data_IF_337532803010
#
_entry.id   IF_337532803010
#
_cell.length_a   1.000
_cell.length_b   1.000
_cell.length_c   1.000
_cell.angle_alpha   90.00
_cell.angle_beta   90.00
_cell.angle_gamma   90.00
#
_symmetry.space_group_name_H-M   'P 1'
#
loop_
_entity.id
_entity.type
_entity.pdbx_description
1 polymer ?
#
# COMPACT_ATOMS: atom_id res chain seq x y z
N UNK A 1 -27.07 7.91 -14.17
CA UNK A 1 -26.62 6.83 -15.23
C UNK A 1 -24.87 6.66 -15.23
N UNK A 2 -25.58 5.26 -15.17
CA UNK A 2 -23.93 4.30 -15.08
C UNK A 2 -23.64 4.30 -16.04
N UNK A 3 -22.04 5.09 -16.29
CA UNK A 3 -21.22 4.88 -17.88
C UNK A 3 -20.55 4.03 -17.82
N UNK A 4 -20.89 2.48 -18.58
CA UNK A 4 -20.31 0.99 -18.36
C UNK A 4 -19.30 0.91 -19.20
N UNK A 5 -17.57 1.64 -18.80
CA UNK A 5 -16.94 1.57 -19.60
C UNK A 5 -16.23 -0.07 -19.98
N UNK A 6 -15.78 0.16 -21.04
CA UNK A 6 -15.64 -1.11 -22.34
C UNK A 6 -13.49 -1.48 -21.60
N UNK A 7 -13.56 -2.19 -22.17
CA UNK A 7 -12.41 -2.66 -21.73
C UNK A 7 -11.13 -1.92 -21.73
N UNK A 8 -11.05 -1.59 -23.45
CA UNK A 8 -9.72 -0.52 -23.57
C UNK A 8 -9.98 1.22 -22.49
N UNK A 9 -11.40 1.24 -21.73
CA UNK A 9 -11.25 2.34 -21.29
C UNK A 9 -10.90 2.06 -19.66
N UNK A 10 -11.40 1.15 -19.31
CA UNK A 10 -10.58 0.35 -18.18
C UNK A 10 -9.46 0.13 -17.90
N UNK A 11 -8.70 0.08 -19.29
CA UNK A 11 -7.41 -0.20 -19.10
C UNK A 11 -6.95 0.99 -18.86
N UNK A 12 -7.05 1.91 -20.07
CA UNK A 12 -6.72 3.62 -19.88
C UNK A 12 -6.99 3.64 -18.28
N UNK A 13 -7.95 4.01 -17.74
CA UNK A 13 -8.48 4.57 -16.30
C UNK A 13 -7.36 3.64 -15.10
N UNK A 14 -7.05 2.34 -15.98
CA UNK A 14 -6.10 1.39 -14.46
C UNK A 14 -4.62 2.16 -15.01
N UNK A 15 -4.49 2.33 -15.75
CA UNK A 15 -2.66 3.34 -16.48
C UNK A 15 -2.62 4.23 -15.71
N UNK A 16 -4.18 5.34 -16.06
CA UNK A 16 -3.82 6.82 -15.69
C UNK A 16 -3.52 7.10 -14.31
N UNK A 17 -4.47 5.63 -12.97
CA UNK A 17 -4.05 5.86 -12.23
C UNK A 17 -2.93 5.39 -11.42
N UNK A 18 -2.35 4.32 -12.10
CA UNK A 18 -0.58 3.84 -11.87
C UNK A 18 0.41 5.02 -11.84
N UNK A 19 0.06 6.25 -13.40
CA UNK A 19 0.62 7.21 -13.48
C UNK A 19 0.56 8.07 -12.80
N UNK A 20 -0.68 8.41 -11.88
CA UNK A 20 -1.13 9.33 -11.06
C UNK A 20 -0.09 8.66 -9.69
N UNK A 21 -0.64 7.76 -9.73
CA UNK A 21 0.26 7.12 -7.82
C UNK A 21 2.01 7.59 -8.31
N UNK A 22 2.41 6.99 -9.35
CA UNK A 22 4.17 7.46 -9.46
C UNK A 22 4.30 8.86 -9.12
N UNK A 23 3.29 9.68 -10.26
CA UNK A 23 3.77 11.19 -9.97
C UNK A 23 3.62 11.90 -9.05
N UNK A 24 2.74 10.71 -7.39
CA UNK A 24 2.37 11.27 -6.39
C UNK A 24 3.71 10.86 -5.33
N UNK A 25 4.00 9.72 -5.61
CA UNK A 25 5.46 9.29 -4.91
C UNK A 25 6.51 10.05 -5.34
N UNK A 26 6.52 10.26 -6.49
CA UNK A 26 7.65 11.61 -6.65
C UNK A 26 7.92 13.04 -5.66
N UNK A 27 6.52 12.91 -5.33
CA UNK A 27 6.03 14.45 -4.72
C UNK A 27 6.38 13.96 -3.27
N UNK A 28 5.99 12.96 -2.44
CA UNK A 28 6.03 12.69 -1.26
C UNK A 28 7.67 12.26 -1.03
N UNK A 29 8.13 11.84 -2.06
CA UNK A 29 9.71 11.69 -1.70
C UNK A 29 10.45 13.19 -1.64
N UNK A 30 9.94 14.00 -2.36
CA UNK A 30 10.23 15.46 -2.33
C UNK A 30 9.87 15.81 -0.89
N UNK A 31 9.31 15.50 -0.01
CA UNK A 31 8.46 16.16 1.28
C UNK A 31 7.39 16.59 1.53
N UNK A 32 6.61 16.39 0.40
CA UNK A 32 5.25 17.05 0.35
C UNK A 32 4.31 15.78 0.96
N UNK A 33 4.32 15.44 2.50
CA UNK A 33 3.73 14.25 2.93
C UNK A 33 2.19 14.63 2.62
N UNK A 34 1.48 15.28 2.22
CA UNK A 34 0.36 15.70 2.15
C UNK A 34 -0.46 14.74 1.13
N UNK A 35 0.38 14.33 0.08
CA UNK A 35 -0.12 13.57 -0.96
C UNK A 35 -0.51 12.11 -0.36
N UNK A 36 0.13 11.65 0.77
CA UNK A 36 -0.70 10.38 1.06
C UNK A 36 -1.72 9.85 1.24
N UNK A 37 -2.78 10.32 0.98
CA UNK A 37 -4.19 10.72 1.02
C UNK A 37 -4.74 10.62 -0.67
N UNK A 38 -3.88 11.18 -1.10
CA UNK A 38 -4.32 11.02 -3.06
C UNK A 38 -3.60 9.54 -3.37
N UNK A 39 -2.48 9.12 -2.55
CA UNK A 39 -1.90 8.14 -3.15
C UNK A 39 -3.07 7.04 -2.76
N UNK A 40 -3.36 7.17 -1.57
CA UNK A 40 -4.32 6.29 -0.82
C UNK A 40 -5.62 5.89 -1.73
N UNK A 41 -6.47 7.10 -1.88
CA UNK A 41 -7.24 6.94 -2.77
C UNK A 41 -7.29 6.47 -3.96
N UNK A 42 -6.41 6.25 -4.91
CA UNK A 42 -5.71 6.08 -6.28
C UNK A 42 -5.59 4.61 -6.04
N UNK A 43 -5.05 3.81 -4.75
CA UNK A 43 -4.73 2.62 -4.70
C UNK A 43 -6.17 2.38 -4.35
N UNK A 44 -7.04 2.49 -3.91
CA UNK A 44 -8.32 2.58 -3.63
C UNK A 44 -9.23 2.18 -4.38
N UNK A 45 -9.52 2.91 -5.39
CA UNK A 45 -9.79 2.73 -6.89
C UNK A 45 -9.40 1.12 -7.14
N UNK A 46 -8.60 1.07 -7.35
CA UNK A 46 -7.78 -0.12 -7.83
C UNK A 46 -8.11 -1.33 -7.55
N UNK A 47 -8.23 -1.47 -6.15
CA UNK A 47 -8.44 -2.46 -5.12
C UNK A 47 -9.83 -2.58 -4.64
N UNK A 48 -10.20 -1.87 -3.71
CA UNK A 48 -11.41 -1.56 -3.12
C UNK A 48 -12.83 -1.84 -4.09
N UNK A 49 -13.46 -3.48 -3.62
CA UNK A 49 -14.34 -4.02 -4.24
C UNK A 49 -15.60 -3.38 -2.87
N UNK A 50 -16.74 -2.65 -3.17
CA UNK A 50 -17.84 -2.65 -1.84
C UNK A 50 -19.32 -2.87 -2.48
N UNK A 51 -20.08 -2.77 -1.82
CA UNK A 51 -21.50 -3.11 -2.27
C UNK A 51 -21.87 -2.43 -3.74
N UNK A 52 -21.29 -1.09 -3.63
CA UNK A 52 -22.11 -0.46 -4.92
C UNK A 52 -20.78 -0.36 -5.72
N UNK A 53 -19.48 -0.59 -5.74
CA UNK A 53 -18.62 -0.08 -6.58
C UNK A 53 -17.71 -1.51 -6.56
N UNK A 54 -17.05 -2.25 -7.89
CA UNK A 54 -16.72 -3.01 -8.38
C UNK A 54 -14.42 -2.45 -8.53
N UNK A 55 -13.86 -3.18 -7.73
CA UNK A 55 -12.61 -2.31 -8.12
C UNK A 55 -11.71 -3.25 -9.72
N UNK A 56 -10.90 -1.94 -10.41
CA UNK A 56 -10.75 -1.65 -11.63
C UNK A 56 -9.89 -3.21 -11.79
N UNK A 57 -9.39 -3.58 -10.79
CA UNK A 57 -8.20 -5.32 -10.93
C UNK A 57 -9.95 -6.43 -11.25
N UNK A 58 -10.69 -6.21 -10.62
CA UNK A 58 -12.14 -7.12 -10.14
C UNK A 58 -12.62 -6.66 -11.54
N UNK A 59 -13.17 -5.39 -11.99
CA UNK A 59 -13.60 -5.18 -13.16
C UNK A 59 -12.79 -6.03 -14.36
N UNK A 60 -11.62 -5.68 -14.96
CA UNK A 60 -10.73 -5.95 -15.54
C UNK A 60 -10.11 -7.71 -15.29
N UNK A 61 -10.81 -8.29 -14.32
CA UNK A 61 -10.49 -9.93 -13.95
C UNK A 61 -9.09 -9.90 -14.03
N UNK A 62 -8.07 -9.26 -13.53
CA UNK A 62 -6.72 -9.19 -12.91
C UNK A 62 -6.23 -9.97 -11.86
N UNK A 63 -7.62 -10.07 -11.01
CA UNK A 63 -7.09 -10.76 -9.82
C UNK A 63 -6.22 -12.01 -9.12
N UNK A 64 -5.88 -12.22 -10.79
CA UNK A 64 -5.42 -13.21 -10.88
C UNK A 64 -4.45 -13.70 -10.91
N UNK A 65 -3.90 -12.53 -11.22
CA UNK A 65 -2.14 -11.46 -11.07
C UNK A 65 -1.46 -11.83 -9.90
N UNK A 66 -0.17 -12.52 -9.59
CA UNK A 66 0.63 -12.13 -8.41
C UNK A 66 1.13 -10.60 -8.35
N UNK A 67 1.24 -10.33 -7.14
CA UNK A 67 1.96 -9.47 -6.69
C UNK A 67 3.15 -9.32 -6.01
N UNK A 68 3.78 -8.42 -6.01
CA UNK A 68 5.47 -7.94 -5.14
C UNK A 68 4.95 -7.63 -4.09
N UNK A 69 5.64 -8.27 -2.96
CA UNK A 69 5.32 -7.61 -1.67
C UNK A 69 6.84 -8.47 -0.82
N UNK A 70 7.74 -7.23 -0.52
CA UNK A 70 8.16 -6.79 0.51
C UNK A 70 8.22 -7.28 2.08
N UNK A 71 6.47 -7.36 2.54
CA UNK A 71 6.82 -7.48 4.05
C UNK A 71 7.45 -8.63 4.75
N UNK A 72 8.32 -8.77 5.82
CA UNK A 72 8.47 -9.73 6.44
C UNK A 72 7.08 -10.66 7.19
N UNK A 73 7.46 -11.85 7.34
CA UNK A 73 6.79 -12.60 7.89
C UNK A 73 6.70 -12.26 9.65
N UNK A 74 5.11 -12.24 10.09
CA UNK A 74 4.82 -11.78 11.31
C UNK A 74 4.86 -13.29 11.76
N UNK A 75 5.82 -13.43 12.81
CA UNK A 75 5.99 -14.53 13.71
C UNK A 75 4.76 -14.49 15.20
N UNK A 76 3.74 -15.01 14.97
CA UNK A 76 2.50 -15.34 16.01
C UNK A 76 2.87 -15.57 17.42
N UNK A 77 4.10 -16.56 17.38
CA UNK A 77 4.35 -16.49 18.76
C UNK A 77 5.05 -15.92 19.32
N UNK A 78 5.75 -14.71 19.07
CA UNK A 78 6.00 -13.46 19.64
C UNK A 78 4.90 -12.60 19.88
N UNK A 79 5.04 -12.00 20.97
CA UNK A 79 4.43 -11.25 21.38
C UNK A 79 4.98 -9.62 21.20
N UNK A 80 5.85 -9.79 20.54
CA UNK A 80 5.84 -8.02 20.13
C UNK A 80 5.13 -7.52 19.32
N UNK A 81 5.28 -6.18 19.10
CA UNK A 81 4.52 -4.92 18.32
C UNK A 81 5.66 -5.58 16.76
N UNK A 82 4.45 -5.26 16.26
CA UNK A 82 5.43 -5.81 14.07
C UNK A 82 5.31 -4.35 13.54
N UNK A 83 6.34 -4.63 12.30
CA UNK A 83 5.78 -3.42 11.56
C UNK A 83 7.22 -3.87 10.03
N UNK A 84 6.29 -4.92 8.89
CA UNK A 84 6.81 -5.89 8.31
C UNK A 84 7.46 -5.21 6.94
N UNK A 85 6.92 -3.70 6.40
CA UNK A 85 7.13 -3.16 5.26
C UNK A 85 8.42 -1.93 5.81
N UNK A 86 8.47 -2.16 6.67
CA UNK A 86 9.69 -0.75 6.97
C UNK A 86 10.55 -0.88 7.58
N UNK A 87 11.77 -0.34 7.52
CA UNK A 87 13.06 -0.66 7.70
C UNK A 87 13.35 1.12 9.04
N UNK A 88 14.16 0.33 10.12
CA UNK A 88 14.45 1.13 11.30
C UNK A 88 15.51 1.83 10.74
N UNK A 89 16.01 3.00 10.65
CA UNK A 89 16.86 4.02 10.23
C UNK A 89 18.05 4.93 10.57
N UNK A 90 18.97 5.32 11.22
CA UNK A 90 19.03 6.59 12.11
C UNK A 90 19.71 7.86 11.15
N UNK A 91 19.20 9.10 11.58
CA UNK A 91 19.60 9.91 10.27
C UNK A 91 19.94 10.83 12.03
N UNK A 92 20.73 11.77 11.08
CA UNK A 92 21.85 12.84 12.15
C UNK A 92 20.77 13.87 12.56
N UNK A 93 19.83 14.32 12.18
CA UNK A 93 19.32 15.40 12.21
C UNK A 93 18.17 14.96 12.72
N UNK A 94 17.33 13.77 12.75
CA UNK A 94 15.55 12.65 13.17
C UNK A 94 16.10 12.10 14.28
N UNK A 95 17.18 11.61 14.32
CA UNK A 95 17.50 10.47 15.11
C UNK A 95 16.83 8.71 14.67
N UNK A 96 16.17 8.46 15.13
CA UNK A 96 15.52 7.15 14.77
C UNK A 96 14.19 6.99 14.19
N UNK A 97 14.32 6.71 12.81
CA UNK A 97 12.99 6.60 12.21
C UNK A 97 12.63 5.51 11.31
N UNK A 98 11.16 5.23 11.25
CA UNK A 98 10.80 4.14 10.01
C UNK A 98 10.77 4.90 8.48
N UNK A 99 11.25 3.85 7.71
CA UNK A 99 11.15 4.23 6.72
C UNK A 99 10.69 3.31 5.59
N UNK A 100 10.25 3.94 4.23
CA UNK A 100 10.05 2.49 3.33
C UNK A 100 11.52 1.88 2.88
N UNK A 101 11.25 0.50 2.51
CA UNK A 101 12.84 -0.38 2.25
C UNK A 101 12.84 0.25 0.38
N UNK A 102 11.81 0.44 -0.08
CA UNK A 102 12.23 0.71 -1.60
C UNK A 102 13.29 -0.52 -2.67
N UNK A 103 13.56 -1.35 -1.99
CA UNK A 103 14.33 -2.15 -2.71
C UNK A 103 13.61 -3.36 -3.33
N UNK A 104 14.14 -3.41 -4.96
CA UNK A 104 13.32 -4.58 -5.44
C UNK A 104 13.61 -5.41 -5.23
N UNK A 105 15.30 -6.04 -4.71
CA UNK A 105 15.55 -7.39 -4.66
C UNK A 105 15.27 -8.25 -3.44
N UNK A 106 14.11 -7.45 -2.41
CA UNK A 106 13.50 -7.98 -1.75
C UNK A 106 12.00 -8.46 -1.82
N UNK A 107 11.67 -7.87 -3.21
CA UNK A 107 10.14 -8.31 -3.38
C UNK A 107 9.54 -9.88 -4.27
N UNK A 108 8.91 -10.37 -3.26
CA UNK A 108 8.92 -11.98 -3.83
C UNK A 108 6.84 -11.72 -4.27
N UNK A 109 6.82 -13.07 -4.97
CA UNK A 109 5.26 -13.12 -5.71
C UNK A 109 4.53 -13.84 -4.39
N UNK A 110 3.52 -13.16 -4.55
CA UNK A 110 2.21 -13.26 -3.89
C UNK A 110 1.01 -13.08 -4.34
N UNK A 111 0.36 -14.10 -3.84
CA UNK A 111 -1.54 -14.08 -4.54
C UNK A 111 -2.21 -12.44 -3.98
N UNK A 112 -3.10 -12.33 -5.28
CA UNK A 112 -3.59 -10.94 -4.60
C UNK A 112 -4.14 -10.83 -3.51
N UNK A 113 -4.98 -12.09 -2.49
CA UNK A 113 -5.68 -12.27 -1.46
C UNK A 113 -4.94 -11.72 -0.39
N UNK A 114 -3.16 -12.42 -0.72
CA UNK A 114 -2.16 -12.33 0.67
C UNK A 114 -2.08 -11.37 0.33
N UNK A 115 -1.73 -10.63 -0.69
CA UNK A 115 -0.91 -8.81 -0.91
C UNK A 115 -2.08 -8.08 0.07
N UNK A 116 -3.00 -8.26 -1.14
CA UNK A 116 -4.30 -6.87 -0.17
C UNK A 116 -4.86 -7.28 1.41
N UNK A 117 -5.24 -8.56 1.32
CA UNK A 117 -6.29 -9.11 2.56
C UNK A 117 -6.04 -9.49 3.43
N UNK A 118 -4.72 -10.32 3.21
CA UNK A 118 -4.46 -11.37 4.62
C UNK A 118 -3.14 -11.16 5.24
N UNK A 119 -1.77 -10.65 4.41
CA UNK A 119 -1.17 -10.61 5.08
C UNK A 119 -1.07 -9.14 5.82
N UNK A 120 -0.24 -9.46 7.35
CA UNK A 120 -0.26 -7.92 8.54
C UNK A 120 1.35 -7.91 8.13
N UNK A 121 0.63 -6.24 8.19
CA UNK A 121 1.89 -4.94 7.66
C UNK A 121 2.26 -4.63 9.31
N UNK A 122 1.29 -4.46 9.91
CA UNK A 122 1.04 -3.77 11.66
C UNK A 122 0.70 -4.91 12.40
N UNK A 123 1.32 -4.83 13.41
CA UNK A 123 0.66 -5.08 14.73
C UNK A 123 1.14 -4.37 15.85
N UNK A 124 0.36 -3.66 16.26
CA UNK A 124 0.06 -2.62 17.50
C UNK A 124 0.25 -3.12 18.53
N UNK A 125 0.93 -2.10 19.26
CA UNK A 125 0.80 -2.48 21.40
C UNK A 125 -0.30 -3.30 21.67
N UNK A 126 -1.71 -3.35 21.46
CA UNK A 126 -2.66 -4.14 21.71
C UNK A 126 -3.12 -5.22 20.94
N UNK A 127 -1.91 -5.74 19.91
CA UNK A 127 -2.10 -7.04 19.55
C UNK A 127 -3.66 -6.67 17.67
N UNK A 128 -3.74 -5.73 17.90
CA UNK A 128 -4.51 -5.12 16.49
C UNK A 128 -3.39 -5.21 15.41
N UNK A 129 -4.65 -6.30 14.40
CA UNK A 129 -3.33 -6.95 13.19
C UNK A 129 -4.24 -5.52 11.74
N UNK A 130 -3.18 -4.99 11.36
CA UNK A 130 -3.45 -4.11 9.93
C UNK A 130 -2.81 -4.43 8.65
N UNK A 131 -3.66 -4.40 7.14
CA UNK A 131 -3.45 -5.36 6.73
C UNK A 131 -3.46 -3.80 5.37
N UNK A 132 -2.95 -4.32 4.10
CA UNK A 132 -2.96 -3.21 2.77
C UNK A 132 -4.77 -2.64 2.86
N UNK A 133 -5.28 -3.61 3.18
CA UNK A 133 -6.78 -3.29 2.39
C UNK A 133 -7.42 -2.04 3.81
N UNK A 134 -6.55 -2.52 4.99
CA UNK A 134 -7.15 -1.58 6.21
C UNK A 134 -6.61 -0.39 5.66
N UNK A 135 -5.62 -0.04 6.02
CA UNK A 135 -4.62 0.80 6.18
C UNK A 135 -5.33 1.72 4.76
N UNK A 136 -5.08 1.27 3.61
CA UNK A 136 -5.62 2.17 2.65
C UNK A 136 -7.19 2.64 2.17
N UNK A 137 -8.04 1.93 3.10
CA UNK A 137 -9.34 2.30 2.82
C UNK A 137 -9.67 3.27 4.25
N UNK A 138 -8.76 3.19 5.11
CA UNK A 138 -8.76 4.25 6.00
C UNK A 138 -8.12 5.40 6.39
N UNK A 139 -7.38 5.98 5.08
CA UNK A 139 -6.50 6.66 4.57
C UNK A 139 -7.16 7.56 3.88
N UNK A 140 -7.40 6.20 3.02
CA UNK A 140 -8.68 7.23 1.36
C UNK A 140 -10.18 7.40 2.10
N UNK A 141 -10.45 7.58 2.78
CA UNK A 141 -12.07 7.47 3.37
C UNK A 141 -11.71 8.82 4.69
N UNK A 142 -10.24 9.64 4.55
CA UNK A 142 -10.13 10.18 6.16
C UNK A 142 -10.88 9.46 7.30
N UNK A 143 -10.97 8.16 7.15
CA UNK A 143 -11.56 7.57 8.85
C UNK A 143 -9.96 7.35 9.46
N UNK A 144 -9.84 7.56 10.90
CA UNK A 144 -8.75 7.57 11.41
C UNK A 144 -8.20 6.12 11.92
N UNK A 145 -7.25 6.25 11.61
CA UNK A 145 -6.87 5.08 11.92
C UNK A 145 -5.96 5.00 12.81
N UNK A 146 -6.44 4.34 14.80
CA UNK A 146 -5.98 4.56 15.54
C UNK A 146 -4.31 3.21 16.26
N UNK A 147 -3.20 3.64 15.60
CA UNK A 147 -2.44 2.79 16.26
C UNK A 147 -1.64 3.01 17.17
N UNK A 148 -1.46 2.29 18.16
CA UNK A 148 -1.32 2.36 19.66
C UNK A 148 0.54 1.53 19.17
N UNK A 149 1.19 3.06 19.16
CA UNK A 149 2.17 2.76 19.23
C UNK A 149 3.06 2.51 20.52
N UNK A 150 2.76 2.75 21.62
CA UNK A 150 3.52 2.86 22.60
C UNK A 150 4.65 1.95 22.95
N UNK A 151 4.72 0.33 22.66
CA UNK A 151 5.51 -0.51 22.41
C UNK A 151 6.84 -0.51 21.36
N UNK A 152 6.69 0.43 20.61
CA UNK A 152 8.05 0.83 20.15
C UNK A 152 8.42 2.18 20.69
N UNK A 153 9.51 1.89 21.08
CA UNK A 153 10.55 2.75 21.75
C UNK A 153 11.35 3.54 20.50
N UNK A 154 11.50 4.48 20.20
CA UNK A 154 12.60 5.62 19.27
C UNK A 154 13.23 6.49 19.66
N UNK A 155 14.19 6.81 19.19
CA UNK A 155 14.72 8.80 20.29
C UNK A 155 15.14 9.28 18.67
N UNK A 156 14.60 10.71 19.43
CA UNK A 156 15.06 11.69 18.22
C UNK A 156 16.74 12.20 18.39
N UNK A 157 16.85 12.78 17.64
CA UNK A 157 18.40 13.62 17.38
C UNK A 157 18.89 14.11 18.83
N UNK A 158 17.85 14.13 19.65
CA UNK A 158 18.76 14.69 21.42
C UNK A 158 18.32 13.71 22.13
N UNK A 159 18.19 12.54 21.62
CA UNK A 159 17.72 11.30 22.45
C UNK A 159 16.71 10.94 23.52
N UNK A 160 15.65 12.09 23.59
CA UNK A 160 14.42 12.09 23.44
C UNK A 160 13.51 10.50 22.85
N UNK A 161 12.63 10.61 23.67
CA UNK A 161 11.65 9.39 23.21
C UNK A 161 10.63 9.93 22.41
N UNK A 162 9.91 9.37 21.33
CA UNK A 162 9.58 9.92 19.85
C UNK A 162 8.13 9.12 19.87
N UNK A 163 7.00 9.33 19.34
CA UNK A 163 6.02 8.40 18.78
C UNK A 163 6.51 8.62 16.88
N UNK A 164 5.92 6.91 17.00
CA UNK A 164 5.85 6.88 15.76
C UNK A 164 4.69 7.14 14.60
N UNK A 165 4.42 7.75 13.22
CA UNK A 165 3.42 7.03 12.73
C UNK A 165 3.79 6.00 11.39
N UNK A 166 3.37 5.15 11.51
CA UNK A 166 3.82 4.11 10.39
C UNK A 166 3.46 4.27 9.06
N UNK A 167 1.89 4.94 9.03
CA UNK A 167 1.11 5.33 8.32
C UNK A 167 1.80 5.84 6.72
N UNK A 168 2.27 6.65 6.47
CA UNK A 168 2.63 7.42 5.68
C UNK A 168 3.90 6.24 4.74
N UNK A 169 5.16 5.81 5.20
CA UNK A 169 5.35 5.61 4.55
C UNK A 169 5.26 4.08 4.80
N UNK A 170 4.45 3.29 4.90
CA UNK A 170 3.63 2.34 4.62
C UNK A 170 2.86 2.18 3.41
N UNK A 171 2.15 3.24 3.50
CA UNK A 171 1.53 3.59 2.11
C UNK A 171 2.66 3.69 1.04
N UNK A 172 3.40 4.50 1.27
CA UNK A 172 4.95 4.65 0.45
C UNK A 172 5.08 3.48 -0.33
N UNK A 173 5.59 2.28 1.07
CA UNK A 173 6.04 0.84 0.32
C UNK A 173 4.58 0.71 -0.42
N UNK A 174 3.72 0.11 -0.23
CA UNK A 174 2.79 -0.07 -0.94
C UNK A 174 2.64 -0.10 -2.14
N UNK A 175 2.55 1.56 -2.37
CA UNK A 175 2.38 2.08 -3.93
C UNK A 175 3.72 1.34 -4.73
N UNK A 176 4.74 1.82 -3.88
CA UNK A 176 6.36 1.04 -4.28
C UNK A 176 5.35 -0.54 -5.20
N UNK A 177 5.38 -1.57 -4.07
CA UNK A 177 5.32 -2.72 -4.61
C UNK A 177 4.14 -3.03 -5.49
N UNK A 178 2.75 -2.06 -5.84
CA UNK A 178 1.83 -2.31 -6.58
C UNK A 178 2.66 -1.98 -8.29
N UNK A 179 3.16 -0.56 -7.94
CA UNK A 179 4.21 -0.57 -9.33
C UNK A 179 4.72 -0.72 -10.41
N UNK A 180 5.63 -1.84 -8.96
CA UNK A 180 6.95 -3.08 -9.45
C UNK A 180 5.68 -3.99 -9.86
N UNK A 181 4.87 -4.37 -9.41
CA UNK A 181 3.73 -5.49 -9.58
C UNK A 181 3.18 -5.67 -11.15
N UNK A 182 2.90 -3.90 -11.59
CA UNK A 182 2.52 -3.84 -12.95
C UNK A 182 3.22 -3.36 -14.14
N UNK A 183 4.16 -3.49 -13.33
CA UNK A 183 5.42 -2.74 -14.30
C UNK A 183 5.50 -3.73 -15.48
N UNK A 184 5.56 -3.52 -16.96
CA UNK A 184 5.81 -3.93 -18.07
C UNK A 184 4.54 -5.02 -18.33
N UNK A 185 3.71 -4.81 -17.34
CA UNK A 185 2.26 -6.02 -17.74
C UNK A 185 1.61 -5.51 -19.01
N UNK A 186 1.40 -6.10 -20.13
CA UNK A 186 0.25 -5.86 -21.03
C UNK A 186 -0.64 -6.07 -20.62
N UNK A 187 -2.15 -5.06 -20.07
CA UNK A 187 -3.15 -4.90 -19.43
C UNK A 187 -3.76 -5.23 -20.25
N UNK A 188 -3.89 -5.23 -21.71
CA UNK A 188 -4.78 -5.67 -22.11
C UNK A 188 -4.69 -7.57 -22.72
N UNK A 189 -3.80 -7.82 -22.24
CA UNK A 189 -3.13 -8.92 -22.78
C UNK A 189 -3.75 -9.75 -21.79
N UNK A 190 -3.55 -9.51 -20.36
CA UNK A 190 -3.47 -10.24 -19.18
C UNK A 190 -5.54 -10.09 -19.07
N UNK A 191 -6.00 -9.03 -19.36
CA UNK A 191 -7.45 -8.57 -19.00
C UNK A 191 -8.34 -9.73 -19.00
N UNK A 192 -8.73 -10.74 -18.56
CA UNK A 192 -9.77 -11.83 -19.01
C UNK A 192 -11.41 -11.03 -19.35
N UNK A 193 -11.57 -9.91 -19.25
CA UNK A 193 -12.78 -9.20 -19.72
C UNK A 193 -12.60 -9.54 -21.30
N UNK A 194 -13.85 -10.11 -21.31
CA UNK A 194 -13.62 -9.79 -23.43
C UNK A 194 -14.65 -8.62 -23.61
N UNK A 195 -14.02 -8.57 -25.15
CA UNK A 195 -14.88 -7.41 -25.70
C UNK A 195 -16.17 -7.87 -26.15
N UNK A 196 -16.72 -5.98 -25.75
CA UNK A 196 -18.31 -6.45 -26.58
C UNK A 196 -18.01 -5.61 -27.85
N UNK A 197 -17.90 -6.69 -28.75
CA UNK A 197 -17.66 -6.42 -30.27
C UNK A 197 -19.24 -5.84 -30.18
#
# INVERSE_FOLDING_TARGET
MKTILNKPELVSLLQQQLKDIDALCGEYDKGNKAVIHDISEKIAIIFNNSNQSKSLLSELKLTHLDLLCSSESYNSKSLTNFIGLLKLEHHAAMGWTYLARLDRSALVKVSYENWWSNKKLIIDSDGNAFTRAKIIKSEANDDPLVINTSGWKITDANGDKTTINPIPETIRQIAFELLESLRGVDLNKESKLHFKI
#
